data_IF_988714984549
#
_entry.id   IF_988714984549
#
_cell.length_a   1.000
_cell.length_b   1.000
_cell.length_c   1.000
_cell.angle_alpha   90.00
_cell.angle_beta   90.00
_cell.angle_gamma   90.00
#
_symmetry.space_group_name_H-M   'P 1'
#
loop_
_entity.id
_entity.type
_entity.pdbx_description
1 polymer ?
#
# COMPACT_ATOMS: atom_id res chain seq x y z
N UNK A 1 9.15 -34.95 -18.09
CA UNK A 1 8.90 -33.86 -18.99
C UNK A 1 8.31 -32.30 -18.44
N UNK A 2 8.23 -31.25 -18.11
CA UNK A 2 7.51 -30.62 -17.27
C UNK A 2 7.63 -28.99 -18.36
N UNK A 3 6.68 -29.19 -19.37
CA UNK A 3 6.35 -27.79 -19.54
C UNK A 3 5.72 -26.87 -18.77
N UNK A 4 6.28 -25.77 -18.40
CA UNK A 4 5.34 -24.71 -17.72
C UNK A 4 4.99 -23.55 -18.80
N UNK A 5 3.97 -23.90 -19.12
CA UNK A 5 3.32 -22.62 -19.99
C UNK A 5 3.13 -21.62 -19.47
N UNK A 6 3.50 -20.13 -19.68
CA UNK A 6 3.98 -18.81 -19.49
C UNK A 6 2.00 -18.42 -19.07
N UNK A 7 1.65 -18.29 -18.25
CA UNK A 7 0.25 -17.11 -18.15
C UNK A 7 0.88 -16.19 -18.63
N UNK A 8 -0.16 -15.98 -20.02
CA UNK A 8 -0.20 -14.79 -20.44
C UNK A 8 -1.04 -13.99 -19.98
N UNK A 9 -0.90 -13.01 -20.02
CA UNK A 9 -1.89 -11.85 -19.16
C UNK A 9 -3.25 -12.01 -20.47
N UNK A 10 -4.23 -11.99 -19.57
CA UNK A 10 -5.58 -12.16 -19.78
C UNK A 10 -6.02 -10.82 -20.63
N UNK A 11 -4.83 -9.63 -21.15
CA UNK A 11 -5.68 -8.46 -21.53
C UNK A 11 -5.29 -7.99 -22.99
N UNK A 12 -4.66 -8.70 -23.61
CA UNK A 12 -4.24 -8.80 -25.35
C UNK A 12 -5.21 -9.58 -26.09
N UNK A 13 -5.87 -10.45 -25.95
CA UNK A 13 -6.66 -11.25 -26.61
C UNK A 13 -8.39 -11.00 -27.08
N UNK A 14 -8.25 -9.54 -26.19
CA UNK A 14 -9.21 -8.73 -26.31
C UNK A 14 -9.92 -8.22 -27.42
N UNK A 15 -8.68 -7.31 -28.10
CA UNK A 15 -8.59 -6.73 -29.14
C UNK A 15 -9.03 -7.37 -30.40
N UNK A 16 -8.67 -8.66 -30.59
CA UNK A 16 -8.60 -9.95 -32.16
C UNK A 16 -9.90 -10.40 -31.94
N UNK A 17 -10.35 -11.01 -30.60
CA UNK A 17 -11.55 -11.82 -30.72
C UNK A 17 -13.19 -11.39 -31.18
N UNK A 18 -13.51 -9.36 -31.47
CA UNK A 18 -14.40 -8.84 -31.55
C UNK A 18 -15.11 -8.59 -32.63
N UNK A 19 -14.51 -9.25 -33.93
CA UNK A 19 -15.02 -9.31 -35.51
C UNK A 19 -15.66 -10.54 -35.75
N UNK A 20 -15.95 -11.79 -35.14
CA UNK A 20 -16.21 -12.30 -34.80
C UNK A 20 -17.04 -13.52 -34.62
N UNK A 21 -18.43 -13.29 -34.32
CA UNK A 21 -19.49 -14.02 -33.83
C UNK A 21 -19.92 -13.91 -32.31
N UNK A 22 -21.45 -12.94 -32.60
CA UNK A 22 -22.14 -12.34 -31.38
C UNK A 22 -22.87 -13.90 -31.28
N UNK A 23 -23.08 -14.83 -30.72
CA UNK A 23 -24.21 -15.89 -30.08
C UNK A 23 -23.19 -16.81 -29.42
N UNK A 24 -22.98 -16.57 -27.79
CA UNK A 24 -23.72 -17.42 -26.75
C UNK A 24 -24.02 -16.57 -25.75
N UNK A 25 -24.71 -15.75 -24.77
CA UNK A 25 -25.14 -15.23 -23.63
C UNK A 25 -24.32 -15.79 -22.27
N UNK A 26 -23.35 -14.96 -21.93
CA UNK A 26 -22.36 -15.11 -20.99
C UNK A 26 -23.07 -14.48 -20.22
N UNK A 27 -22.74 -14.62 -18.92
CA UNK A 27 -23.05 -14.37 -17.79
C UNK A 27 -22.78 -12.67 -17.39
N UNK A 28 -23.47 -11.98 -16.93
CA UNK A 28 -23.74 -10.52 -16.99
C UNK A 28 -22.27 -10.39 -15.94
N UNK A 29 -21.37 -10.33 -15.71
CA UNK A 29 -20.63 -9.39 -14.92
C UNK A 29 -20.84 -7.83 -15.78
N UNK A 30 -21.32 -7.52 -14.56
CA UNK A 30 -21.55 -5.74 -14.83
C UNK A 30 -20.63 -5.38 -14.48
N UNK A 31 -19.53 -5.22 -15.47
CA UNK A 31 -18.21 -4.39 -15.62
C UNK A 31 -18.96 -3.16 -15.50
N UNK A 32 -18.80 -2.30 -14.81
CA UNK A 32 -19.01 -0.95 -13.88
C UNK A 32 -18.74 -0.76 -15.81
N UNK A 33 -20.00 0.50 -15.58
CA UNK A 33 -19.69 1.31 -17.08
C UNK A 33 -19.13 2.81 -16.34
N UNK A 34 -17.48 2.50 -17.00
CA UNK A 34 -16.97 3.45 -16.20
C UNK A 34 -17.52 4.85 -17.05
N UNK A 35 -17.97 5.97 -16.60
CA UNK A 35 -18.20 7.05 -17.44
C UNK A 35 -17.68 8.04 -18.23
N UNK A 36 -15.84 7.69 -17.85
CA UNK A 36 -14.74 7.68 -18.29
C UNK A 36 -13.76 6.85 -18.88
N UNK A 37 -13.48 6.70 -20.44
CA UNK A 37 -12.47 6.10 -20.71
C UNK A 37 -11.25 5.93 -19.85
N UNK A 38 -10.63 5.28 -19.44
CA UNK A 38 -9.44 4.98 -18.34
C UNK A 38 -8.86 5.02 -19.25
N UNK A 39 -7.43 5.74 -19.01
CA UNK A 39 -6.59 5.88 -20.05
C UNK A 39 -5.34 5.22 -19.74
N UNK A 40 -5.19 4.34 -20.95
CA UNK A 40 -3.67 2.84 -19.98
C UNK A 40 -2.69 3.60 -19.93
N UNK A 41 -2.26 4.78 -19.75
CA UNK A 41 -1.38 5.20 -19.29
C UNK A 41 -1.61 5.15 -17.50
N UNK A 42 -2.31 5.47 -16.98
CA UNK A 42 -3.10 5.04 -16.08
C UNK A 42 -3.21 4.01 -15.00
N UNK A 43 -3.62 3.18 -16.17
CA UNK A 43 -3.82 1.64 -15.78
C UNK A 43 -2.90 1.29 -15.75
N UNK A 44 -1.96 1.46 -16.40
CA UNK A 44 -0.52 0.77 -16.79
C UNK A 44 0.32 1.19 -15.31
N UNK A 45 0.28 2.59 -14.59
CA UNK A 45 1.08 2.88 -13.78
C UNK A 45 0.12 2.61 -12.09
N UNK A 46 -1.09 2.11 -12.09
CA UNK A 46 -1.57 1.44 -11.17
C UNK A 46 -1.00 0.07 -11.14
N UNK A 47 -1.10 -0.63 -12.31
CA UNK A 47 -0.88 -2.43 -11.85
C UNK A 47 0.79 -2.42 -11.26
N UNK A 48 1.60 -1.37 -11.90
CA UNK A 48 2.85 -1.30 -11.57
C UNK A 48 3.34 -0.60 -10.23
N UNK A 49 2.15 0.19 -9.52
CA UNK A 49 2.15 0.90 -8.08
C UNK A 49 1.89 -1.11 -7.49
N UNK A 50 0.79 -1.43 -7.80
CA UNK A 50 0.71 -2.75 -6.73
C UNK A 50 1.84 -3.91 -6.85
N UNK A 51 1.91 -3.79 -8.22
CA UNK A 51 3.73 -5.30 -8.17
C UNK A 51 4.53 -5.19 -7.97
N UNK A 52 5.00 -3.65 -7.74
CA UNK A 52 5.91 -3.09 -6.79
C UNK A 52 6.98 -3.79 -6.00
N UNK A 53 6.13 -4.77 -4.80
CA UNK A 53 6.60 -5.17 -3.92
C UNK A 53 6.75 -6.52 -4.42
N UNK A 54 6.64 -6.92 -5.87
CA UNK A 54 7.67 -8.16 -6.58
C UNK A 54 8.74 -8.08 -6.56
N UNK A 55 9.08 -6.94 -7.00
CA UNK A 55 10.56 -6.19 -7.68
C UNK A 55 11.38 -5.36 -6.50
N UNK A 56 11.30 -5.54 -4.87
CA UNK A 56 11.54 -4.74 -4.20
C UNK A 56 12.83 -5.65 -3.49
N UNK A 57 14.00 -4.66 -3.50
CA UNK A 57 15.40 -5.48 -3.18
C UNK A 57 16.03 -4.97 -1.97
N UNK A 58 16.89 -5.69 -1.06
CA UNK A 58 17.26 -5.39 0.03
C UNK A 58 18.56 -4.17 -0.33
N UNK A 59 18.48 -3.39 -0.18
CA UNK A 59 20.29 -2.43 -0.40
C UNK A 59 20.12 -1.52 0.70
N UNK A 60 21.50 -1.55 0.41
CA UNK A 60 21.93 -0.68 1.93
C UNK A 60 21.46 0.59 2.00
N UNK A 61 20.90 1.39 1.05
CA UNK A 61 19.93 2.54 1.25
C UNK A 61 18.83 2.70 1.79
N UNK A 62 17.87 1.13 1.33
CA UNK A 62 16.29 1.01 1.35
C UNK A 62 16.46 0.23 2.77
N UNK A 63 17.30 -0.44 2.85
CA UNK A 63 17.80 -0.98 4.76
C UNK A 63 17.53 0.27 5.67
N UNK A 64 18.64 0.82 5.61
CA UNK A 64 18.71 2.08 6.51
C UNK A 64 17.69 2.60 6.74
N UNK A 65 16.84 3.69 5.75
CA UNK A 65 15.56 3.52 5.93
C UNK A 65 14.81 3.09 6.75
N UNK A 66 14.14 1.78 6.00
CA UNK A 66 13.53 1.00 6.79
C UNK A 66 13.86 0.44 8.39
N UNK A 67 14.93 0.43 8.62
CA UNK A 67 15.58 0.65 10.05
C UNK A 67 15.19 1.42 10.81
N UNK A 68 15.44 3.24 10.28
CA UNK A 68 14.98 3.85 11.33
C UNK A 68 13.57 4.05 11.25
N UNK A 69 13.13 4.08 10.48
CA UNK A 69 11.14 4.48 10.36
C UNK A 69 10.57 3.28 11.55
N UNK A 70 10.82 2.27 10.99
CA UNK A 70 10.12 0.84 11.55
C UNK A 70 10.99 0.42 13.13
N UNK A 71 12.27 0.86 13.38
CA UNK A 71 12.85 0.64 14.87
C UNK A 71 12.88 1.63 15.69
N UNK A 72 13.85 2.37 15.17
CA UNK A 72 14.79 3.68 15.51
C UNK A 72 13.36 4.89 16.05
N UNK A 73 12.40 4.80 15.40
CA UNK A 73 11.58 6.20 15.69
C UNK A 73 10.41 5.53 16.81
N UNK A 74 9.79 4.26 16.36
CA UNK A 74 9.19 4.04 17.37
C UNK A 74 9.72 3.70 18.53
N UNK A 75 10.85 3.29 18.88
CA UNK A 75 11.88 2.74 20.27
C UNK A 75 11.76 4.32 20.85
N UNK A 76 12.05 5.22 20.48
CA UNK A 76 12.50 6.92 20.83
C UNK A 76 11.08 7.08 21.30
N UNK A 77 10.14 6.93 20.83
CA UNK A 77 8.60 7.76 20.92
C UNK A 77 8.25 6.51 22.25
N UNK A 78 8.32 5.36 21.96
CA UNK A 78 8.14 4.47 23.50
C UNK A 78 8.95 4.69 24.10
N UNK A 79 10.19 4.99 24.23
CA UNK A 79 11.02 5.43 25.50
C UNK A 79 10.34 6.14 26.18
N UNK A 80 10.07 7.55 25.24
CA UNK A 80 9.54 8.74 25.68
C UNK A 80 8.50 8.67 26.93
N UNK A 81 7.46 7.90 25.81
CA UNK A 81 6.10 7.60 26.25
C UNK A 81 6.58 7.07 27.56
N UNK A 82 6.25 6.01 27.84
CA UNK A 82 7.39 5.23 28.87
C UNK A 82 7.54 5.98 30.08
N UNK A 83 8.96 6.98 29.87
CA UNK A 83 9.21 7.88 31.10
C UNK A 83 8.54 9.09 31.08
N UNK A 84 8.03 9.34 30.50
CA UNK A 84 6.37 10.40 30.45
C UNK A 84 5.10 10.36 31.01
N UNK A 85 4.91 8.69 30.87
CA UNK A 85 3.71 8.29 31.11
C UNK A 85 3.46 8.72 32.98
N UNK A 86 2.12 9.74 33.30
CA UNK A 86 2.16 9.39 34.93
C UNK A 86 2.46 10.98 34.97
N UNK A 87 3.74 11.39 34.50
CA UNK A 87 4.70 12.21 34.88
C UNK A 87 3.82 13.86 35.13
N UNK A 88 3.58 14.37 34.19
CA UNK A 88 2.32 15.72 34.27
C UNK A 88 1.42 15.56 34.95
N UNK A 89 0.94 15.85 35.63
CA UNK A 89 -0.10 16.01 36.36
C UNK A 89 -0.67 17.53 36.26
N UNK A 90 -1.23 17.80 35.27
CA UNK A 90 -1.96 19.63 34.98
C UNK A 90 -3.59 19.77 36.07
N UNK A 91 -3.95 18.57 36.44
CA UNK A 91 -4.91 18.89 37.27
C UNK A 91 -4.96 19.58 38.38
N UNK A 92 -5.94 20.79 38.00
CA UNK A 92 -6.65 22.20 39.43
C UNK A 92 -4.93 22.69 39.78
N UNK A 93 -3.86 22.56 39.06
CA UNK A 93 -2.85 23.36 39.13
C UNK A 93 -2.59 24.81 38.89
N UNK A 94 -1.82 25.77 39.94
CA UNK A 94 -2.13 27.27 39.78
C UNK A 94 -0.57 27.69 39.31
N UNK A 95 -0.32 28.84 39.14
CA UNK A 95 0.62 29.71 38.52
C UNK A 95 1.53 29.64 40.09
N UNK A 96 2.31 29.01 39.98
CA UNK A 96 3.36 28.56 40.71
C UNK A 96 3.64 26.72 41.31
N UNK A 97 2.51 26.02 41.48
CA UNK A 97 2.58 24.94 41.51
C UNK A 97 3.42 24.08 40.38
N UNK A 98 3.71 23.03 41.31
CA UNK A 98 4.87 21.98 41.04
C UNK A 98 3.85 20.53 39.98
N UNK A 99 4.17 20.92 38.77
CA UNK A 99 3.14 20.15 37.43
C UNK A 99 3.77 18.86 37.46
N UNK A 100 5.27 18.17 37.61
CA UNK A 100 6.14 17.20 37.56
C UNK A 100 5.59 16.52 38.55
N UNK A 101 5.58 14.81 38.63
CA UNK A 101 5.25 13.76 39.70
C UNK A 101 6.58 13.16 39.37
N UNK A 102 7.42 13.19 40.59
CA UNK A 102 8.60 12.58 40.32
C UNK A 102 8.40 10.95 41.12
#
# INVERSE_FOLDING_TARGET
MKLTIIQTDKYDDQFVTRTTLARHQSPSIKMAHLNVKPDPAYLKYAAMMKSRHHYFRWTPRTAKITFIYVGVIPAIMGYIAYKTDGLWDFRAKRKGDLVYEK
#
